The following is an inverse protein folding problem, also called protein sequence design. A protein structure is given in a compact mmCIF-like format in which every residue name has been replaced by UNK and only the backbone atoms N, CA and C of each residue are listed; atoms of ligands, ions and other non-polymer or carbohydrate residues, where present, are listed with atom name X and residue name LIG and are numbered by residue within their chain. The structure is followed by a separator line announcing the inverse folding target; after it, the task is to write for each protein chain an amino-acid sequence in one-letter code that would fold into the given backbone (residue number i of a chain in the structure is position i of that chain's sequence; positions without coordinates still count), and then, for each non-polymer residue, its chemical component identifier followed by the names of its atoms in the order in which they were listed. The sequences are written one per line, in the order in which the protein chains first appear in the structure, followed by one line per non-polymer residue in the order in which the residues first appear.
data_IF_063550028613
#
_entry.id   IF_063550028613
#
_cell.length_a   1.000
_cell.length_b   1.000
_cell.length_c   1.000
_cell.angle_alpha   90.00
_cell.angle_beta   90.00
_cell.angle_gamma   90.00
#
_symmetry.space_group_name_H-M   'P 1'
#
loop_
_entity.id
_entity.type
_entity.pdbx_description
1 polymer ?
#
# COMPACT_ATOMS: atom_id res chain seq x y z
N UNK A 1 -57.50 -29.12 36.79
CA UNK A 1 -56.82 -29.57 35.40
C UNK A 1 -55.93 -28.52 35.37
N UNK A 2 -54.59 -28.86 35.06
CA UNK A 2 -53.21 -27.84 34.39
C UNK A 2 -53.44 -27.79 32.99
N UNK A 3 -52.96 -26.78 32.26
CA UNK A 3 -52.53 -26.92 30.82
C UNK A 3 -50.81 -27.29 31.03
N UNK A 4 -50.43 -28.24 30.32
CA UNK A 4 -49.23 -28.60 29.82
C UNK A 4 -48.69 -27.70 28.56
N UNK A 5 -47.62 -27.04 29.29
CA UNK A 5 -46.87 -25.86 28.25
C UNK A 5 -46.25 -26.78 27.63
N UNK A 6 -46.08 -26.64 26.32
CA UNK A 6 -45.33 -27.03 25.31
C UNK A 6 -44.54 -26.30 24.87
N UNK A 7 -43.08 -26.13 25.20
CA UNK A 7 -42.07 -25.81 24.74
C UNK A 7 -40.98 -26.23 23.76
N UNK A 8 -41.30 -25.59 22.73
CA UNK A 8 -40.76 -25.27 21.64
C UNK A 8 -39.30 -24.85 21.63
N UNK A 9 -38.32 -26.05 22.00
CA UNK A 9 -36.90 -25.62 21.86
C UNK A 9 -36.25 -25.27 20.08
N UNK A 10 -36.41 -24.21 20.03
CA UNK A 10 -35.61 -23.45 19.02
C UNK A 10 -34.04 -23.45 18.79
N UNK A 11 -33.65 -24.91 18.45
CA UNK A 11 -32.06 -25.02 18.53
C UNK A 11 -31.73 -24.00 17.39
N UNK A 12 -30.71 -22.86 17.71
CA UNK A 12 -30.13 -22.30 17.02
C UNK A 12 -28.85 -22.75 16.46
N UNK A 13 -29.26 -23.41 15.14
CA UNK A 13 -28.00 -24.06 14.22
C UNK A 13 -26.89 -22.93 13.70
N UNK A 14 -25.91 -22.53 15.01
CA UNK A 14 -24.96 -21.67 14.69
C UNK A 14 -24.25 -22.41 13.25
N UNK A 15 -24.54 -21.63 11.57
CA UNK A 15 -23.31 -21.48 10.78
C UNK A 15 -21.97 -21.23 10.85
N UNK A 16 -21.36 -21.56 11.24
CA UNK A 16 -19.93 -21.17 11.22
C UNK A 16 -19.27 -21.05 10.35
N UNK A 17 -19.71 -19.71 9.53
CA UNK A 17 -18.80 -19.72 8.37
C UNK A 17 -16.97 -19.46 8.46
N UNK A 18 -16.26 -20.09 7.70
CA UNK A 18 -15.20 -20.07 7.85
C UNK A 18 -15.03 -18.72 7.76
N UNK A 19 -14.49 -18.06 8.57
CA UNK A 19 -13.43 -16.43 8.31
C UNK A 19 -12.37 -17.37 7.11
N UNK A 20 -12.34 -16.82 6.19
CA UNK A 20 -10.90 -17.17 4.88
C UNK A 20 -10.41 -15.66 5.03
N UNK A 21 -9.10 -16.30 6.53
CA UNK A 21 -8.63 -15.57 6.53
C UNK A 21 -7.98 -14.91 5.26
N UNK A 22 -7.34 -13.30 5.05
CA UNK A 22 -6.88 -12.74 4.07
C UNK A 22 -5.19 -13.69 3.38
N UNK A 23 -5.50 -13.85 1.99
CA UNK A 23 -4.83 -14.90 1.34
C UNK A 23 -2.82 -14.38 1.78
N UNK A 24 -1.95 -15.13 2.20
CA UNK A 24 -0.41 -14.75 2.17
C UNK A 24 0.16 -14.64 1.28
N UNK A 25 0.63 -13.12 1.00
CA UNK A 25 1.17 -12.66 0.02
C UNK A 25 2.53 -13.63 -0.13
N UNK A 26 2.57 -13.69 -1.22
CA UNK A 26 3.90 -14.68 -1.86
C UNK A 26 5.48 -14.23 -1.28
N UNK A 27 6.02 -14.99 -0.95
CA UNK A 27 7.96 -14.45 -0.34
C UNK A 27 8.45 -13.30 -1.09
N UNK A 28 9.17 -12.84 -0.68
CA UNK A 28 9.99 -12.02 -1.25
C UNK A 28 11.09 -12.47 -2.51
N UNK A 29 10.67 -12.08 -3.73
CA UNK A 29 11.21 -12.78 -4.91
C UNK A 29 12.02 -11.41 -5.73
N UNK A 30 13.14 -11.72 -6.67
CA UNK A 30 13.42 -11.23 -7.55
C UNK A 30 12.42 -10.69 -8.51
N UNK A 31 11.79 -9.20 -8.77
CA UNK A 31 11.27 -8.99 -10.09
C UNK A 31 11.74 -7.54 -10.89
N UNK A 32 11.28 -7.77 -11.99
CA UNK A 32 11.64 -6.55 -13.04
C UNK A 32 10.05 -6.43 -13.48
N UNK A 33 10.03 -5.28 -13.40
CA UNK A 33 8.79 -3.94 -14.74
C UNK A 33 9.18 -3.01 -15.61
N UNK A 34 8.88 -3.14 -16.55
CA UNK A 34 8.39 -1.79 -17.36
C UNK A 34 7.24 -0.82 -17.37
N UNK A 35 7.70 0.58 -16.84
CA UNK A 35 6.57 1.23 -16.89
C UNK A 35 6.17 1.43 -18.49
N UNK A 36 5.10 1.44 -18.46
CA UNK A 36 4.82 2.40 -20.18
C UNK A 36 5.36 3.86 -20.88
N UNK A 37 5.70 4.70 -19.66
CA UNK A 37 6.89 5.59 -19.54
C UNK A 37 8.40 5.16 -20.25
N UNK A 38 8.39 4.08 -20.09
CA UNK A 38 10.23 2.95 -20.36
C UNK A 38 10.93 3.55 -18.89
N UNK A 39 10.37 3.78 -17.67
CA UNK A 39 11.19 3.82 -16.65
C UNK A 39 11.22 1.76 -16.04
N UNK A 40 12.57 1.03 -16.21
CA UNK A 40 13.12 -0.06 -15.52
C UNK A 40 12.92 -0.07 -13.46
N UNK A 41 12.29 -0.97 -13.56
CA UNK A 41 11.92 -1.50 -11.89
C UNK A 41 12.96 -2.54 -11.63
N UNK A 42 13.44 -2.67 -10.77
CA UNK A 42 14.15 -4.25 -10.50
C UNK A 42 14.32 -4.30 -9.01
N UNK A 43 13.45 -4.97 -8.64
CA UNK A 43 13.69 -5.57 -7.09
C UNK A 43 14.82 -6.34 -6.89
N UNK A 44 15.99 -6.13 -6.22
CA UNK A 44 17.09 -7.16 -6.46
C UNK A 44 17.49 -7.66 -5.28
N UNK A 45 16.78 -9.09 -4.91
CA UNK A 45 16.52 -9.64 -3.21
C UNK A 45 18.10 -10.11 -2.83
N UNK A 46 18.75 -10.49 -4.06
CA UNK A 46 19.71 -10.88 -3.46
C UNK A 46 20.82 -9.98 -2.78
N UNK A 47 20.82 -8.46 -3.40
CA UNK A 47 21.54 -7.58 -2.63
C UNK A 47 20.67 -6.55 -1.75
N UNK A 48 19.25 -6.80 -1.31
CA UNK A 48 18.08 -6.34 -0.60
C UNK A 48 18.02 -4.57 -0.92
N UNK A 49 18.04 -4.68 -2.27
CA UNK A 49 17.56 -3.13 -2.88
C UNK A 49 16.43 -3.43 -3.86
N UNK A 50 16.15 -1.71 -4.61
CA UNK A 50 14.88 -1.45 -5.89
C UNK A 50 16.13 -0.97 -6.58
N UNK A 51 16.30 -1.08 -7.72
CA UNK A 51 16.99 -0.54 -8.53
C UNK A 51 15.92 0.58 -9.83
N UNK A 52 16.33 1.20 -10.27
CA UNK A 52 15.59 2.17 -11.05
C UNK A 52 16.57 2.72 -12.01
N UNK A 53 16.20 2.30 -13.55
CA UNK A 53 17.09 3.01 -14.95
C UNK A 53 16.03 3.82 -15.13
N UNK A 54 15.97 4.80 -15.37
CA UNK A 54 15.17 5.85 -15.47
C UNK A 54 15.20 6.16 -16.94
N UNK A 55 14.20 6.94 -17.94
CA UNK A 55 13.85 7.37 -19.03
C UNK A 55 15.05 7.56 -19.85
N UNK A 56 15.87 8.60 -18.88
CA UNK A 56 17.52 8.96 -19.69
C UNK A 56 18.08 8.21 -20.21
N UNK A 57 18.07 6.68 -19.61
CA UNK A 57 19.14 5.86 -19.63
C UNK A 57 19.88 4.96 -18.28
N UNK A 58 20.61 3.96 -18.89
CA UNK A 58 21.17 2.81 -18.12
C UNK A 58 22.28 3.69 -17.03
N UNK A 59 23.16 5.09 -17.50
CA UNK A 59 23.81 5.24 -17.32
C UNK A 59 23.41 6.68 -15.39
N UNK A 60 22.35 6.57 -16.05
CA UNK A 60 21.38 7.27 -14.67
C UNK A 60 21.30 6.67 -13.63
N UNK A 61 21.12 5.36 -13.89
CA UNK A 61 20.42 3.93 -12.76
C UNK A 61 21.01 4.70 -11.57
N UNK A 62 19.53 4.29 -10.64
CA UNK A 62 20.24 4.90 -9.04
C UNK A 62 19.51 3.68 -8.26
N UNK A 63 19.80 3.03 -6.80
CA UNK A 63 19.21 2.50 -6.01
C UNK A 63 18.62 2.76 -4.76
N UNK A 64 17.30 2.38 -4.28
CA UNK A 64 17.35 2.79 -2.90
C UNK A 64 17.33 1.09 -2.24
N UNK A 65 17.69 1.27 -0.94
CA UNK A 65 18.09 0.68 -0.25
C UNK A 65 16.93 -0.44 0.54
N UNK A 66 16.79 -1.45 0.38
CA UNK A 66 16.11 -2.47 1.16
C UNK A 66 15.21 -2.78 -0.38
N UNK A 67 14.87 -4.78 -0.48
CA UNK A 67 13.68 -4.74 -0.98
C UNK A 67 12.33 -4.04 -0.91
N UNK A 68 11.58 -3.66 -1.99
CA UNK A 68 10.20 -3.24 -1.68
C UNK A 68 9.44 -3.96 -3.04
N UNK A 69 7.87 -3.88 -2.24
CA UNK A 69 7.32 -5.05 -2.93
C UNK A 69 6.14 -3.90 -3.48
N UNK A 70 6.29 -2.60 -3.30
CA UNK A 70 5.20 -1.54 -3.51
C UNK A 70 5.73 -0.93 -3.96
N UNK A 71 5.71 -0.66 -5.68
CA UNK A 71 7.20 0.26 -5.71
C UNK A 71 6.14 0.91 -6.99
N UNK A 72 6.35 2.56 -7.02
CA UNK A 72 5.32 3.35 -7.98
C UNK A 72 6.57 4.26 -8.43
N UNK A 73 7.43 4.20 -9.51
CA UNK A 73 7.93 4.99 -10.27
C UNK A 73 7.09 6.15 -10.64
N UNK A 74 7.95 7.54 -11.04
CA UNK A 74 7.45 8.77 -11.58
C UNK A 74 7.34 8.25 -13.32
N UNK A 75 7.15 9.50 -14.31
CA UNK A 75 7.79 9.07 -15.89
C UNK A 75 8.37 8.87 -16.16
N UNK A 76 9.45 10.13 -15.17
CA UNK A 76 10.75 10.08 -15.99
C UNK A 76 11.99 9.22 -15.03
N UNK A 77 11.88 8.29 -14.15
CA UNK A 77 12.38 7.83 -13.43
C UNK A 77 13.01 8.60 -12.25
N UNK A 78 12.85 9.54 -12.06
CA UNK A 78 13.26 10.58 -11.40
C UNK A 78 12.92 10.34 -9.76
N UNK A 79 11.99 10.32 -9.40
CA UNK A 79 11.27 10.09 -8.24
C UNK A 79 10.82 8.32 -8.13
N UNK A 80 10.59 8.04 -6.32
CA UNK A 80 9.89 6.89 -6.78
C UNK A 80 9.01 6.76 -5.20
N UNK A 81 7.26 6.39 -5.13
CA UNK A 81 6.85 6.26 -3.97
C UNK A 81 6.95 4.89 -3.92
N UNK A 82 7.16 4.81 -2.49
CA UNK A 82 7.09 3.04 -2.30
C UNK A 82 6.03 2.91 -0.98
N UNK A 83 5.15 2.57 -1.25
CA UNK A 83 4.00 2.03 -0.34
C UNK A 83 4.26 0.66 0.66
N UNK A 84 3.51 0.91 1.76
CA UNK A 84 3.02 0.04 2.72
C UNK A 84 4.02 -1.25 2.15
N UNK A 85 4.81 -2.95 2.88
CA UNK A 85 4.52 -3.79 2.26
C UNK A 85 3.54 -4.81 2.35
N UNK A 86 2.97 -4.59 2.73
CA UNK A 86 1.41 -5.45 2.91
C UNK A 86 0.37 -5.17 1.75
N UNK A 87 0.94 -4.37 0.37
CA UNK A 87 0.30 -3.78 -0.19
C UNK A 87 -0.48 -2.57 0.12
N UNK A 88 -1.93 -3.16 0.02
CA UNK A 88 -3.00 -2.17 0.39
C UNK A 88 -3.57 -2.86 1.54
N UNK A 89 -2.90 -3.30 2.25
CA UNK A 89 -3.32 -3.77 4.04
C UNK A 89 -2.20 -3.51 4.75
N UNK A 90 -2.81 -3.37 6.00
CA UNK A 90 -1.77 -2.84 7.40
C UNK A 90 -2.28 -4.55 8.22
N UNK A 91 -0.94 -4.85 8.25
CA UNK A 91 -0.89 -5.82 9.55
C UNK A 91 -1.10 -5.11 10.66
N UNK A 92 -1.61 -5.92 11.55
CA UNK A 92 -1.95 -5.67 13.33
C UNK A 92 -2.65 -4.41 13.33
N UNK A 93 -3.00 -3.86 15.12
CA UNK A 93 -3.49 -2.46 14.88
C UNK A 93 -3.06 -1.10 14.06
N UNK A 94 -3.72 -0.68 13.35
CA UNK A 94 -3.22 1.10 12.80
C UNK A 94 -3.13 1.57 13.70
N UNK A 95 -2.08 2.50 13.28
CA UNK A 95 -1.51 3.63 14.40
C UNK A 95 -0.96 4.37 13.64
N UNK A 96 -1.70 6.24 14.14
CA UNK A 96 -1.69 7.09 13.13
C UNK A 96 -0.43 7.70 12.96
N UNK A 97 0.64 7.06 13.26
CA UNK A 97 2.45 7.32 12.98
C UNK A 97 2.83 6.60 11.93
N UNK A 98 2.06 5.57 11.86
CA UNK A 98 2.84 4.61 11.16
C UNK A 98 2.91 4.81 9.56
N UNK A 99 4.12 4.81 9.23
CA UNK A 99 4.65 5.48 7.90
C UNK A 99 3.74 4.30 6.73
N UNK A 100 3.08 4.78 5.76
CA UNK A 100 2.31 3.88 4.53
C UNK A 100 2.58 4.08 3.59
N UNK A 101 3.45 5.11 3.57
CA UNK A 101 4.98 5.57 2.15
C UNK A 101 5.77 6.45 2.26
N UNK A 102 6.51 6.25 1.41
CA UNK A 102 8.15 6.46 1.35
C UNK A 102 8.00 7.28 0.17
N UNK A 103 8.63 8.49 -0.05
CA UNK A 103 9.21 9.56 -1.23
C UNK A 103 10.70 9.14 -1.57
N UNK A 104 11.40 8.49 -2.71
CA UNK A 104 12.68 8.39 -2.90
C UNK A 104 13.11 9.85 -4.39
N UNK A 105 14.11 9.82 -3.98
CA UNK A 105 14.61 10.72 -5.12
C UNK A 105 15.76 10.19 -5.84
N UNK A 106 16.27 10.88 -6.85
CA UNK A 106 17.72 10.20 -7.80
C UNK A 106 18.24 10.75 -6.93
N UNK A 107 19.78 10.68 -6.44
CA UNK A 107 20.18 8.99 -6.82
C UNK A 107 19.83 8.12 -5.74
N UNK A 108 18.96 8.20 -4.87
CA UNK A 108 18.54 7.42 -3.68
C UNK A 108 18.20 7.86 -2.35
N UNK A 109 18.14 9.96 -2.38
CA UNK A 109 17.68 10.03 -1.21
C UNK A 109 16.48 9.96 -0.52
N UNK A 110 15.93 9.72 0.20
CA UNK A 110 14.57 9.76 0.93
C UNK A 110 13.92 11.18 1.13
N UNK A 111 13.05 11.96 0.24
CA UNK A 111 12.60 13.01 0.55
C UNK A 111 11.57 12.97 1.72
N UNK A 112 11.48 11.64 2.14
CA UNK A 112 9.91 12.26 3.02
C UNK A 112 9.14 10.89 3.14
N UNK A 113 8.25 11.02 4.52
CA UNK A 113 7.27 9.96 4.23
C UNK A 113 5.70 9.98 4.78
N UNK A 114 4.84 9.64 4.31
CA UNK A 114 3.79 9.70 4.78
C UNK A 114 3.19 8.89 6.21
N UNK A 115 2.80 9.63 7.30
CA UNK A 115 1.80 8.60 8.31
C UNK A 115 0.95 8.59 7.93
N UNK A 116 0.32 7.57 8.39
CA UNK A 116 -1.50 7.38 8.36
C UNK A 116 -2.17 8.23 8.83
N UNK A 117 -2.15 9.02 9.83
CA UNK A 117 -2.67 9.52 10.14
C UNK A 117 -3.11 10.79 9.71
N UNK A 118 -1.92 11.29 8.62
CA UNK A 118 -2.18 12.28 7.80
C UNK A 118 -3.00 12.06 6.76
N UNK A 119 -2.91 10.72 6.47
CA UNK A 119 -4.30 10.53 4.90
C UNK A 119 -5.65 10.38 6.27
N UNK A 120 -5.90 9.53 6.89
CA UNK A 120 -6.92 9.59 7.65
C UNK A 120 -6.84 9.18 8.96
N UNK A 121 -8.28 8.88 9.82
CA UNK A 121 -7.89 8.12 11.22
C UNK A 121 -8.03 7.03 10.91
N UNK A 122 -6.92 6.33 11.75
CA UNK A 122 -6.86 4.74 11.79
C UNK A 122 -8.44 4.34 11.81
N UNK A 123 -9.13 4.93 13.31
CA UNK A 123 -10.59 4.42 14.00
C UNK A 123 -10.92 3.68 12.58
N UNK A 124 -11.17 4.87 11.59
CA UNK A 124 -12.06 4.80 9.88
C UNK A 124 -11.71 3.93 9.49
N UNK A 125 -10.20 2.80 8.95
CA UNK A 125 -10.11 2.08 8.17
C UNK A 125 -11.12 0.90 8.32
N UNK A 126 -11.54 0.57 7.01
CA UNK A 126 -12.17 -0.73 6.25
C UNK A 126 -11.41 -2.08 7.25
N UNK A 127 -12.18 -3.14 7.96
CA UNK A 127 -11.66 -4.37 8.82
C UNK A 127 -11.33 -5.38 7.43
N UNK A 128 -10.60 -6.52 6.96
CA UNK A 128 -10.51 -7.28 6.94
C UNK A 128 -10.66 -8.81 7.27
N UNK A 129 -10.63 -9.50 7.05
CA UNK A 129 -10.36 -11.05 8.24
C UNK A 129 -9.33 -10.89 9.54
N UNK A 130 -8.00 -10.33 8.79
CA UNK A 130 -7.06 -10.11 9.39
C UNK A 130 -6.32 -9.05 9.52
N UNK A 131 -6.48 -8.08 9.00
CA UNK A 131 -6.05 -6.74 7.96
C UNK A 131 -6.82 -5.50 8.19
N UNK A 132 -6.10 -4.73 8.04
CA UNK A 132 -7.34 -2.99 7.24
C UNK A 132 -6.67 -2.26 6.52
N UNK A 133 -7.47 -2.33 5.67
CA UNK A 133 -7.38 -1.89 3.82
C UNK A 133 -7.07 -0.22 4.73
N UNK A 134 -6.05 0.15 3.77
CA UNK A 134 -5.92 1.87 4.11
C UNK A 134 -5.45 2.55 2.27
N UNK A 135 -6.16 2.18 1.44
CA UNK A 135 -5.87 2.49 0.27
C UNK A 135 -6.76 1.67 -0.59
N UNK A 136 -7.29 2.19 -1.89
CA UNK A 136 -8.08 1.83 -3.02
C UNK A 136 -7.22 1.61 -3.95
N UNK A 137 -6.74 2.51 -4.79
CA UNK A 137 -5.69 2.61 -5.83
C UNK A 137 -5.29 3.74 -5.74
N UNK A 138 -3.88 4.05 -6.84
CA UNK A 138 -2.89 4.85 -6.91
C UNK A 138 -3.13 5.30 -8.65
N UNK A 139 -2.61 6.07 -8.81
CA UNK A 139 -2.25 7.02 -10.52
C UNK A 139 -1.11 7.22 -10.56
N UNK A 140 -0.56 7.46 -11.33
CA UNK A 140 0.94 8.94 -11.79
C UNK A 140 -0.61 9.96 -12.78
N UNK A 141 -0.19 11.11 -12.33
CA UNK A 141 -0.85 12.24 -12.88
C UNK A 141 0.43 12.70 -14.03
N UNK A 142 1.71 13.03 -13.67
CA UNK A 142 2.36 13.85 -14.63
C UNK A 142 3.29 14.37 -13.62
N UNK A 143 2.11 14.99 -12.28
CA UNK A 143 2.88 16.12 -11.60
C UNK A 143 3.20 15.36 -9.84
N UNK A 144 2.93 14.20 -10.27
CA UNK A 144 2.59 13.15 -8.71
C UNK A 144 1.59 12.35 -8.84
N UNK A 145 1.68 11.57 -7.85
CA UNK A 145 0.76 10.22 -7.18
C UNK A 145 -0.66 10.64 -6.80
N UNK A 146 -1.89 10.46 -7.13
CA UNK A 146 -2.68 10.48 -6.56
C UNK A 146 -3.49 9.33 -6.61
N UNK A 147 -4.14 9.21 -5.39
CA UNK A 147 -4.89 7.85 -4.39
C UNK A 147 -5.75 8.14 -3.65
N UNK A 148 -6.20 6.55 -3.74
CA UNK A 148 -7.52 7.04 -3.78
C UNK A 148 -7.83 6.48 -1.53
N UNK A 149 -8.11 6.74 -0.94
CA UNK A 149 -8.21 6.14 0.80
C UNK A 149 -9.59 5.57 0.87
N UNK A 150 -10.15 4.38 1.70
CA UNK A 150 -10.78 3.79 1.76
C UNK A 150 -12.11 4.56 1.87
N UNK A 151 -12.25 5.57 2.77
CA UNK A 151 -13.55 6.75 3.14
C UNK A 151 -13.87 8.21 1.62
N UNK A 152 -13.16 7.19 0.77
CA UNK A 152 -14.06 7.44 -0.63
C UNK A 152 -13.31 8.81 -1.50
N UNK A 153 -11.83 9.49 -0.35
CA UNK A 153 -11.11 10.58 -0.34
C UNK A 153 -9.90 9.93 -1.13
N UNK A 154 -9.65 11.61 -2.30
CA UNK A 154 -8.58 11.40 -3.33
C UNK A 154 -7.49 12.22 -2.61
N UNK A 155 -6.48 12.08 -3.13
CA UNK A 155 -4.77 12.40 -2.61
C UNK A 155 -4.30 12.83 -3.18
N UNK A 156 -3.25 13.55 -3.85
CA UNK A 156 -2.40 14.22 -4.76
C UNK A 156 -1.34 14.90 -3.47
N UNK A 157 -0.01 13.55 -4.45
CA UNK A 157 1.39 13.74 -3.67
C UNK A 157 2.13 14.04 -4.50
N UNK A 158 2.58 15.22 -4.80
CA UNK A 158 3.78 15.63 -5.71
C UNK A 158 4.83 15.99 -4.74
N UNK A 159 6.41 14.89 -5.41
CA UNK A 159 7.24 15.08 -4.77
C UNK A 159 8.34 16.48 -5.01
N UNK A 160 7.94 17.52 -5.69
CA UNK A 160 8.78 18.61 -6.28
C UNK A 160 7.73 20.16 -6.58
N UNK A 161 7.44 20.80 -5.62
CA UNK A 161 8.11 20.45 -4.23
C UNK A 161 7.35 19.46 -3.04
N UNK A 162 7.91 18.86 -2.55
CA UNK A 162 7.47 17.55 -1.59
C UNK A 162 5.84 18.21 -0.95
N UNK A 163 5.04 18.22 -1.34
CA UNK A 163 3.49 18.01 -0.77
C UNK A 163 2.26 17.02 -0.98
N UNK A 164 1.36 17.10 -0.07
CA UNK A 164 0.46 16.30 0.34
C UNK A 164 -0.69 17.51 0.05
N UNK A 165 -1.54 16.85 -0.70
CA UNK A 165 -2.78 17.97 -0.54
C UNK A 165 -4.36 17.09 -0.70
N UNK A 166 -5.32 16.98 -0.20
CA UNK A 166 -6.48 16.43 0.12
C UNK A 166 -6.93 17.41 -1.36
N UNK A 167 -8.08 16.60 -2.59
CA UNK A 167 -8.54 16.92 -3.10
C UNK A 167 -10.08 17.03 -2.85
#
# INVERSE_FOLDING_TARGET
MSPRSLHWAVAFLASAVPALADEPLPPPAQYFFITETRVHVTGVLARDLVRIEPVSGIEDTWEIPGWRRNVHPSADGQYVLVGNPGLNLLEGVPTPERTVMEIWAAPGELLGTVPLGTLMDPADLEPTASHHRWIAGYQWTGTGWRFLTPDGQFWHLSPNPLRLIRE
#
